data_IF_984793699906
#
_entry.id   IF_984793699906
#
_cell.length_a   1.000
_cell.length_b   1.000
_cell.length_c   1.000
_cell.angle_alpha   90.00
_cell.angle_beta   90.00
_cell.angle_gamma   90.00
#
_symmetry.space_group_name_H-M   'P 1'
#
loop_
_entity.id
_entity.type
_entity.pdbx_description
1 polymer ?
#
# COMPACT_ATOMS: atom_id res chain seq x y z
N UNK A 1 20.78 -3.25 16.30
CA UNK A 1 20.00 -3.86 14.97
C UNK A 1 19.38 -2.42 14.37
N UNK A 2 19.56 -1.69 13.54
CA UNK A 2 19.60 -0.24 13.51
C UNK A 2 17.99 -0.40 12.49
N UNK A 3 16.52 -0.29 13.06
CA UNK A 3 15.42 -0.28 12.27
C UNK A 3 15.45 0.93 11.80
N UNK A 4 15.31 1.30 10.43
CA UNK A 4 14.88 2.25 9.39
C UNK A 4 13.60 2.10 8.81
N UNK A 5 12.69 2.90 9.25
CA UNK A 5 10.83 3.05 8.68
C UNK A 5 11.55 3.72 7.21
N UNK A 6 11.25 2.63 6.04
CA UNK A 6 11.54 2.83 4.91
C UNK A 6 9.79 3.69 4.33
N UNK A 7 9.28 3.19 4.61
CA UNK A 7 7.73 3.53 4.22
C UNK A 7 6.84 3.05 4.82
N UNK A 8 5.60 4.14 4.97
CA UNK A 8 4.42 3.69 5.97
C UNK A 8 3.28 4.32 5.18
N UNK A 9 2.28 3.31 5.16
CA UNK A 9 0.93 3.06 4.90
C UNK A 9 -0.20 2.78 5.29
N UNK A 10 -1.20 3.79 5.46
CA UNK A 10 -2.09 3.47 6.38
C UNK A 10 -3.58 2.91 5.22
N UNK A 11 -3.69 1.69 5.22
CA UNK A 11 -4.73 0.91 4.81
C UNK A 11 -5.58 0.14 5.29
N UNK A 12 -5.97 0.49 6.72
CA UNK A 12 -6.77 -0.34 7.89
C UNK A 12 -7.09 0.76 8.70
N UNK A 13 -8.36 0.98 8.80
CA UNK A 13 -8.53 1.87 10.26
C UNK A 13 -8.92 0.85 11.58
N UNK A 14 -8.41 -0.12 11.73
CA UNK A 14 -8.22 -1.50 12.50
C UNK A 14 -7.55 -1.65 12.76
N UNK A 15 -6.68 -2.87 13.80
CA UNK A 15 -5.47 -3.65 14.24
C UNK A 15 -5.03 -4.38 13.18
N UNK A 16 -4.78 -4.23 11.74
CA UNK A 16 -4.13 -5.47 11.13
C UNK A 16 -3.64 -6.77 12.17
N UNK A 17 -4.52 -8.00 11.70
CA UNK A 17 -3.84 -8.87 12.57
C UNK A 17 -2.97 -10.46 11.80
N UNK A 18 -3.62 -9.95 10.40
CA UNK A 18 -2.34 -11.05 9.29
C UNK A 18 -1.62 -10.43 8.18
N UNK A 19 -0.82 -10.70 7.61
CA UNK A 19 0.06 -10.41 5.75
C UNK A 19 0.36 -11.25 5.67
N UNK A 20 0.11 -11.36 4.27
CA UNK A 20 0.68 -12.70 3.36
C UNK A 20 1.48 -12.28 2.12
N UNK A 21 2.55 -12.01 2.11
CA UNK A 21 3.54 -11.60 0.78
C UNK A 21 3.33 -12.43 -0.51
N UNK A 22 2.61 -12.55 -1.56
CA UNK A 22 3.07 -13.58 -2.47
C UNK A 22 3.28 -12.89 -3.44
N UNK A 23 4.74 -13.51 -4.37
CA UNK A 23 5.65 -13.20 -5.72
C UNK A 23 4.71 -14.02 -6.59
N UNK A 24 4.55 -13.75 -7.86
CA UNK A 24 4.05 -14.86 -9.15
C UNK A 24 5.45 -15.65 -9.12
N UNK A 25 5.15 -17.02 -9.08
CA UNK A 25 6.25 -18.47 -9.33
C UNK A 25 6.37 -18.44 -10.80
N UNK A 26 5.92 -17.91 -11.63
CA UNK A 26 6.15 -17.93 -12.61
C UNK A 26 7.30 -17.24 -13.49
N UNK A 27 8.58 -17.95 -13.32
CA UNK A 27 10.29 -17.29 -14.25
C UNK A 27 9.41 -17.99 -15.90
N UNK A 28 9.19 -16.66 -16.48
CA UNK A 28 8.63 -16.93 -18.34
C UNK A 28 10.50 -17.61 -18.37
N UNK A 29 10.25 -18.69 -19.06
CA UNK A 29 11.60 -19.17 -19.89
C UNK A 29 11.44 -17.93 -21.14
N UNK A 30 12.57 -17.76 -21.94
CA UNK A 30 12.82 -17.03 -22.96
C UNK A 30 11.80 -17.93 -23.80
N UNK A 31 10.89 -17.55 -23.97
CA UNK A 31 10.03 -18.66 -25.03
C UNK A 31 9.35 -17.33 -26.09
N UNK A 32 9.65 -17.46 -27.63
CA UNK A 32 9.17 -16.34 -28.08
C UNK A 32 7.92 -15.77 -29.05
N UNK A 33 7.02 -16.28 -27.40
CA UNK A 33 5.37 -15.86 -28.02
C UNK A 33 5.64 -14.23 -27.32
N UNK A 34 4.97 -13.33 -28.41
CA UNK A 34 4.58 -12.10 -28.46
C UNK A 34 3.75 -11.30 -27.52
N UNK A 35 4.09 -11.81 -26.64
CA UNK A 35 3.56 -10.87 -25.08
C UNK A 35 4.39 -9.86 -25.15
N UNK A 36 4.37 -8.48 -25.21
CA UNK A 36 5.38 -7.99 -24.94
C UNK A 36 5.31 -7.17 -23.36
N UNK A 37 6.39 -7.46 -22.62
CA UNK A 37 7.00 -7.26 -21.17
C UNK A 37 7.04 -5.93 -21.60
N UNK A 38 5.68 -5.13 -20.21
CA UNK A 38 5.92 -3.66 -20.45
C UNK A 38 7.09 -3.47 -19.91
N UNK A 39 7.83 -1.96 -21.20
CA UNK A 39 8.88 -1.60 -20.99
C UNK A 39 8.57 -0.11 -20.23
N UNK A 40 9.28 0.10 -19.11
CA UNK A 40 8.74 1.43 -18.59
C UNK A 40 10.31 2.67 -19.23
N UNK A 41 9.78 3.27 -20.54
CA UNK A 41 10.85 4.42 -21.11
C UNK A 41 10.47 5.61 -20.94
N UNK A 42 9.86 5.92 -19.56
CA UNK A 42 10.43 7.27 -19.39
C UNK A 42 11.65 7.55 -18.72
N UNK A 43 12.77 6.49 -18.19
CA UNK A 43 13.91 7.07 -18.16
C UNK A 43 14.78 7.37 -19.75
N UNK A 44 14.24 7.10 -21.04
CA UNK A 44 14.88 7.19 -22.39
C UNK A 44 14.39 8.70 -22.73
N UNK A 45 13.32 8.96 -22.32
CA UNK A 45 13.16 10.59 -22.75
C UNK A 45 13.07 11.67 -21.31
N UNK A 46 12.97 11.46 -20.09
CA UNK A 46 13.21 12.15 -18.88
C UNK A 46 14.39 12.08 -18.26
N UNK A 47 14.54 13.22 -17.85
CA UNK A 47 16.16 13.04 -16.77
C UNK A 47 15.48 12.10 -14.92
N UNK A 48 16.48 11.61 -14.80
CA UNK A 48 16.03 11.08 -13.46
C UNK A 48 15.67 12.23 -12.54
N UNK A 49 14.28 11.59 -11.80
CA UNK A 49 13.92 12.01 -10.61
C UNK A 49 14.81 12.92 -9.85
N UNK A 50 14.59 14.45 -9.47
CA UNK A 50 15.18 15.38 -8.73
C UNK A 50 15.24 14.86 -6.97
N UNK A 51 15.98 14.91 -6.77
CA UNK A 51 16.67 14.67 -4.71
C UNK A 51 15.84 16.13 -4.34
N UNK A 52 15.87 15.62 -3.02
CA UNK A 52 15.38 16.46 -2.51
C UNK A 52 16.57 17.17 -1.44
N UNK A 53 16.33 18.97 -2.11
CA UNK A 53 17.04 19.37 -1.76
C UNK A 53 18.35 19.56 -0.02
N UNK A 54 19.05 19.63 -0.20
CA UNK A 54 20.08 19.05 1.28
C UNK A 54 19.69 20.78 2.37
N UNK A 55 19.54 20.77 3.03
CA UNK A 55 19.70 21.83 3.77
C UNK A 55 21.14 22.53 3.98
N UNK A 56 21.09 23.81 3.40
CA UNK A 56 22.41 24.39 3.75
C UNK A 56 23.01 24.64 4.99
N UNK A 57 24.21 24.29 5.26
CA UNK A 57 25.19 24.34 6.60
C UNK A 57 24.83 22.88 7.66
N UNK A 58 24.56 21.48 6.93
CA UNK A 58 25.10 20.78 7.37
C UNK A 58 26.21 20.03 6.49
N UNK A 59 27.55 20.60 6.82
CA UNK A 59 28.93 19.98 5.97
C UNK A 59 28.57 18.40 6.34
N UNK A 60 28.58 17.68 4.86
CA UNK A 60 28.58 15.97 5.59
C UNK A 60 29.72 15.49 6.97
N UNK A 61 30.01 15.82 8.13
CA UNK A 61 31.02 15.49 8.86
C UNK A 61 30.64 15.67 10.28
N UNK A 62 29.43 16.54 11.12
CA UNK A 62 28.92 16.81 12.31
C UNK A 62 27.90 16.29 12.68
N UNK A 63 26.70 16.13 11.99
CA UNK A 63 25.72 15.16 12.86
C UNK A 63 25.48 13.72 11.92
N UNK A 64 26.20 12.54 13.15
CA UNK A 64 26.06 11.04 12.72
C UNK A 64 24.73 10.75 12.35
N UNK A 65 24.24 9.91 11.45
CA UNK A 65 23.49 9.08 10.47
C UNK A 65 22.42 9.40 9.27
N UNK A 66 23.06 10.87 8.32
CA UNK A 66 22.41 10.66 6.72
C UNK A 66 23.98 10.93 6.00
N UNK A 67 24.72 9.84 5.54
CA UNK A 67 24.94 10.18 4.34
C UNK A 67 25.71 8.88 4.43
N UNK A 68 25.85 7.73 3.20
CA UNK A 68 25.44 7.04 2.92
C UNK A 68 24.11 5.98 2.13
N UNK A 69 23.06 6.79 2.50
CA UNK A 69 21.49 6.49 2.65
C UNK A 69 21.17 6.24 1.37
N UNK A 70 21.40 6.55 0.29
CA UNK A 70 20.78 6.80 -1.25
C UNK A 70 20.89 5.53 -1.78
N UNK A 71 21.26 4.33 -1.96
CA UNK A 71 20.86 3.05 -2.20
C UNK A 71 19.57 2.47 -1.60
N UNK A 72 19.24 2.89 -0.23
CA UNK A 72 17.99 2.09 0.22
C UNK A 72 16.75 2.56 -0.26
N UNK A 73 16.37 3.91 -1.15
CA UNK A 73 15.19 4.02 -1.45
C UNK A 73 15.29 3.57 -2.77
N UNK A 74 16.64 3.90 -3.30
CA UNK A 74 16.33 3.61 -4.97
C UNK A 74 16.25 2.23 -5.39
N UNK A 75 17.00 1.27 -4.39
CA UNK A 75 16.38 -0.40 -4.17
C UNK A 75 14.88 -0.28 -3.99
N UNK A 76 13.86 0.11 -3.52
CA UNK A 76 12.26 0.51 -3.23
C UNK A 76 11.42 1.04 -4.65
N UNK A 77 12.30 2.37 -5.03
CA UNK A 77 11.41 2.70 -6.31
C UNK A 77 11.82 2.05 -7.53
N UNK A 78 13.12 1.53 -7.80
CA UNK A 78 13.24 0.24 -8.96
C UNK A 78 12.95 -0.78 -9.43
N UNK A 79 11.19 -0.57 -8.70
CA UNK A 79 9.63 -1.68 -9.09
C UNK A 79 10.00 -2.21 -10.83
N UNK A 80 11.13 -1.24 -11.31
CA UNK A 80 10.69 -1.68 -12.77
C UNK A 80 11.72 -3.09 -13.15
N UNK A 81 12.01 -3.68 -12.08
CA UNK A 81 12.81 -5.11 -12.49
C UNK A 81 12.03 -6.00 -11.01
N UNK A 82 10.78 -5.73 -10.37
CA UNK A 82 10.79 -6.33 -9.42
C UNK A 82 9.68 -7.25 -10.04
N UNK A 83 9.71 -8.98 -9.73
CA UNK A 83 8.21 -9.82 -9.85
C UNK A 83 7.45 -9.48 -9.26
N UNK A 84 5.91 -9.25 -10.29
CA UNK A 84 4.47 -8.68 -9.72
C UNK A 84 4.33 -9.45 -8.54
N UNK A 85 4.30 -9.05 -7.39
CA UNK A 85 3.82 -9.43 -6.48
C UNK A 85 2.60 -8.11 -5.66
N UNK A 86 1.84 -9.18 -4.73
CA UNK A 86 0.85 -8.76 -4.35
C UNK A 86 1.01 -9.27 -2.50
N UNK A 87 0.97 -8.00 -1.80
CA UNK A 87 0.62 -7.49 -0.27
C UNK A 87 -0.84 -7.85 0.00
N UNK A 88 -1.06 -9.06 1.49
CA UNK A 88 -2.44 -9.45 1.80
C UNK A 88 -2.37 -9.05 3.07
N UNK A 89 -3.69 -7.90 3.35
CA UNK A 89 -3.54 -7.39 5.09
C UNK A 89 -5.18 -8.26 5.18
N UNK A 90 -5.26 -8.70 6.11
CA UNK A 90 -6.16 -8.77 7.41
C UNK A 90 -6.41 -8.11 8.78
N UNK A 91 -7.65 -7.58 8.79
CA UNK A 91 -8.43 -7.08 9.69
C UNK A 91 -9.08 -7.72 11.07
N UNK A 92 -9.05 -6.99 12.43
CA UNK A 92 -9.79 -7.47 12.98
C UNK A 92 -11.34 -7.34 12.68
N UNK A 93 -11.90 -6.46 12.17
CA UNK A 93 -13.15 -5.46 11.11
C UNK A 93 -13.70 -6.80 10.29
N UNK A 94 -13.13 -7.52 9.41
CA UNK A 94 -12.95 -8.42 8.72
C UNK A 94 -13.02 -7.78 7.23
N UNK A 95 -11.64 -6.46 7.10
CA UNK A 95 -11.13 -6.18 6.12
C UNK A 95 -9.98 -6.68 5.33
N UNK A 96 -9.99 -7.33 3.86
CA UNK A 96 -8.85 -7.53 3.63
C UNK A 96 -8.19 -6.26 2.60
N UNK A 97 -6.99 -6.12 2.67
CA UNK A 97 -6.52 -4.80 1.57
C UNK A 97 -5.58 -5.42 0.90
N UNK A 98 -5.36 -5.09 -0.76
CA UNK A 98 -4.37 -5.91 -1.66
C UNK A 98 -3.08 -4.32 -1.77
N UNK A 99 -2.07 -4.90 -1.98
CA UNK A 99 -1.73 -3.77 -1.91
C UNK A 99 -0.11 -4.18 -3.56
N UNK A 100 -0.27 -3.82 -4.21
CA UNK A 100 1.04 -4.30 -5.31
C UNK A 100 2.59 -3.77 -4.79
N UNK A 101 3.35 -4.42 -5.09
CA UNK A 101 4.55 -4.31 -4.51
C UNK A 101 4.32 -3.39 -2.36
N UNK A 102 3.74 -3.91 -2.03
CA UNK A 102 3.50 -3.73 -0.79
C UNK A 102 3.33 -2.08 -0.84
N UNK A 103 3.00 -1.41 -1.61
CA UNK A 103 2.92 0.42 -1.24
C UNK A 103 1.89 0.63 -2.38
N UNK A 104 1.58 -0.06 -3.85
CA UNK A 104 0.49 0.75 -4.33
C UNK A 104 -0.94 0.04 -3.87
N UNK A 105 -1.48 0.47 -2.97
CA UNK A 105 -3.31 -0.22 -2.46
C UNK A 105 -4.03 0.00 -3.82
N UNK A 106 -4.31 -1.38 -4.07
CA UNK A 106 -5.12 -1.65 -5.21
C UNK A 106 -6.46 -2.16 -5.32
N UNK A 107 -6.90 -2.72 -4.00
CA UNK A 107 -8.21 -3.01 -3.36
C UNK A 107 -9.08 -3.22 -1.86
N UNK A 108 -9.85 -3.04 -1.26
CA UNK A 108 -10.15 -3.25 -0.09
C UNK A 108 -11.55 -4.21 -0.51
N UNK A 109 -11.20 -5.14 0.22
CA UNK A 109 -12.76 -6.06 0.30
C UNK A 109 -13.08 -6.34 1.72
N UNK A 110 -14.90 -6.30 2.35
CA UNK A 110 -15.05 -6.83 3.83
C UNK A 110 -16.18 -8.05 3.88
N UNK A 111 -15.39 -8.98 4.82
CA UNK A 111 -16.04 -10.09 4.31
C UNK A 111 -17.77 -10.66 5.01
N UNK A 112 -18.26 -9.64 5.47
CA UNK A 112 -19.67 -8.88 5.97
C UNK A 112 -20.33 -9.00 4.61
N UNK A 113 -19.87 -8.54 3.90
CA UNK A 113 -20.12 -7.71 2.71
C UNK A 113 -20.73 -9.42 1.46
N UNK A 114 -20.19 -10.48 1.75
CA UNK A 114 -20.11 -11.49 0.92
C UNK A 114 -21.35 -12.38 1.48
N UNK A 115 -22.06 -12.61 0.29
CA UNK A 115 -22.60 -13.87 0.18
C UNK A 115 -21.98 -15.50 -0.42
N UNK A 116 -22.52 -16.75 0.04
CA UNK A 116 -22.10 -17.35 -0.03
C UNK A 116 -23.11 -18.36 -0.45
N UNK A 117 -23.76 -18.62 -1.15
CA UNK A 117 -24.33 -19.68 -2.27
C UNK A 117 -23.92 -20.81 -1.16
N UNK A 118 -25.53 -21.87 -0.52
CA UNK A 118 -25.44 -23.09 -0.24
C UNK A 118 -26.36 -23.95 -0.57
N UNK A 119 -25.78 -25.04 -1.15
CA UNK A 119 -27.29 -26.14 -2.09
C UNK A 119 -27.18 -27.05 -0.65
N UNK A 120 -28.51 -26.57 -0.08
CA UNK A 120 -28.75 -27.76 0.69
C UNK A 120 -30.31 -28.21 0.59
N UNK A 121 -30.33 -29.93 -0.19
CA UNK A 121 -31.47 -29.76 -0.34
C UNK A 121 -32.76 -29.36 -0.99
N UNK A 122 -31.79 -29.20 -2.40
CA UNK A 122 -32.51 -28.54 -3.80
C UNK A 122 -33.37 -26.87 -3.47
N UNK A 123 -33.19 -26.04 -2.61
CA UNK A 123 -33.69 -24.72 -2.04
C UNK A 123 -32.06 -24.61 -2.21
N UNK A 124 -31.43 -23.15 -3.34
CA UNK A 124 -30.67 -21.98 -3.10
C UNK A 124 -31.01 -21.38 -1.94
N UNK A 125 -30.19 -21.26 -1.18
CA UNK A 125 -29.52 -20.80 -0.23
C UNK A 125 -28.49 -19.85 -0.11
N UNK A 126 -28.74 -18.56 0.20
CA UNK A 126 -27.21 -18.28 0.63
C UNK A 126 -26.88 -17.60 1.89
N UNK A 127 -25.41 -18.03 2.76
CA UNK A 127 -25.15 -17.40 3.81
C UNK A 127 -24.42 -16.56 3.95
N UNK A 128 -24.55 -15.52 4.64
CA UNK A 128 -23.62 -14.34 5.22
C UNK A 128 -22.91 -14.64 7.14
N UNK A 129 -21.21 -14.41 6.78
CA UNK A 129 -20.75 -14.03 7.99
C UNK A 129 -20.74 -12.88 8.52
N UNK A 130 -21.80 -12.90 9.42
CA UNK A 130 -22.10 -11.70 10.71
C UNK A 130 -20.15 -11.47 11.68
N UNK A 131 -20.03 -10.12 11.93
CA UNK A 131 -19.02 -9.99 13.09
C UNK A 131 -18.03 -10.86 12.76
N UNK A 132 -17.30 -11.21 11.54
CA UNK A 132 -16.41 -11.89 11.13
C UNK A 132 -15.08 -11.10 11.35
N UNK A 133 -13.54 -12.10 12.34
CA UNK A 133 -12.93 -11.29 12.04
C UNK A 133 -11.53 -12.20 11.68
N UNK A 134 -10.27 -11.44 11.02
CA UNK A 134 -9.71 -12.17 10.26
C UNK A 134 -8.46 -12.74 11.22
N UNK A 135 -8.53 -13.98 11.02
CA UNK A 135 -7.00 -14.80 11.54
C UNK A 135 -5.59 -15.02 10.54
N UNK A 136 -6.30 -15.29 9.50
CA UNK A 136 -5.05 -15.57 8.59
C UNK A 136 -6.02 -15.28 7.31
N UNK A 137 -4.95 -15.11 6.12
CA UNK A 137 -4.79 -15.24 4.93
C UNK A 137 -3.85 -15.19 4.40
N UNK A 138 -3.89 -16.05 3.11
CA UNK A 138 -3.04 -17.05 2.84
C UNK A 138 -3.58 -16.88 0.76
N UNK A 139 -2.60 -15.89 -0.05
CA UNK A 139 -2.62 -15.64 -1.39
C UNK A 139 -2.04 -17.42 -2.18
N UNK A 140 -2.41 -17.63 -3.42
CA UNK A 140 -2.12 -18.39 -3.96
C UNK A 140 -0.80 -18.07 -5.19
N UNK A 141 0.02 -18.95 -5.31
CA UNK A 141 1.35 -18.59 -5.99
C UNK A 141 1.10 -18.24 -7.58
N UNK A 142 -0.63 -18.83 -8.11
CA UNK A 142 -0.74 -18.19 -9.04
C UNK A 142 -1.80 -17.13 -9.14
N UNK A 143 -2.13 -16.27 -7.91
CA UNK A 143 -2.84 -15.20 -7.52
C UNK A 143 -4.15 -15.56 -7.70
N UNK A 144 -4.72 -16.56 -8.42
CA UNK A 144 -5.70 -16.62 -8.76
C UNK A 144 -7.08 -17.08 -6.98
N UNK A 145 -6.49 -17.43 -6.04
CA UNK A 145 -7.45 -17.79 -5.33
C UNK A 145 -6.34 -17.11 -3.81
N UNK A 146 -7.59 -16.62 -3.01
CA UNK A 146 -7.28 -16.33 -1.58
C UNK A 146 -7.60 -16.97 -0.39
N UNK A 147 -7.41 -17.69 0.43
CA UNK A 147 -7.71 -18.49 1.48
C UNK A 147 -7.99 -17.60 2.91
N UNK A 148 -9.32 -17.44 3.30
CA UNK A 148 -9.02 -16.96 4.91
C UNK A 148 -9.59 -17.76 5.60
N UNK A 149 -8.84 -17.01 6.80
CA UNK A 149 -9.45 -18.00 7.83
C UNK A 149 -10.15 -16.79 9.05
N UNK A 150 -11.46 -17.10 9.13
CA UNK A 150 -11.96 -15.83 10.20
C UNK A 150 -12.85 -16.67 11.01
N UNK A 151 -13.31 -16.13 12.21
CA UNK A 151 -14.31 -16.30 12.83
C UNK A 151 -15.29 -15.59 13.20
N UNK A 152 -16.55 -15.97 13.15
CA UNK A 152 -17.94 -15.34 12.96
C UNK A 152 -19.25 -15.95 13.35
N UNK A 153 -20.22 -15.10 13.30
CA UNK A 153 -21.32 -15.40 13.46
C UNK A 153 -22.05 -15.55 11.69
N UNK A 154 -22.11 -17.36 11.03
CA UNK A 154 -23.19 -17.39 10.16
C UNK A 154 -24.42 -17.35 10.21
N UNK A 155 -25.08 -16.75 9.38
CA UNK A 155 -26.11 -16.72 8.85
C UNK A 155 -26.99 -17.02 7.76
N UNK A 156 -28.29 -17.30 7.69
CA UNK A 156 -29.03 -17.52 6.30
C UNK A 156 -29.44 -15.95 5.79
N UNK A 157 -29.45 -16.68 4.46
CA UNK A 157 -30.18 -14.91 4.37
C UNK A 157 -31.26 -15.46 3.51
N UNK A 158 -33.05 -14.70 3.58
CA UNK A 158 -33.89 -15.07 3.15
C UNK A 158 -34.40 -14.43 2.37
N UNK A 159 -34.72 -14.53 0.68
CA UNK A 159 -35.44 -13.43 -0.19
C UNK A 159 -36.06 -12.77 0.05
N UNK A 160 -37.20 -13.04 0.98
CA UNK A 160 -38.43 -12.28 1.24
C UNK A 160 -38.57 -11.22 2.54
N UNK A 161 -38.22 -10.13 2.09
CA UNK A 161 -37.98 -9.07 3.26
C UNK A 161 -36.20 -8.65 3.47
N UNK A 162 -35.98 -7.56 4.05
CA UNK A 162 -34.60 -7.86 4.74
C UNK A 162 -34.16 -8.04 5.77
N UNK A 163 -34.82 -8.77 6.44
CA UNK A 163 -35.63 -9.77 7.56
C UNK A 163 -34.23 -10.40 7.63
N UNK A 164 -32.95 -10.88 8.33
CA UNK A 164 -32.06 -11.90 8.70
C UNK A 164 -33.01 -12.71 9.96
N UNK A 165 -33.68 -13.73 9.31
CA UNK A 165 -33.77 -14.66 9.53
C UNK A 165 -33.09 -15.36 10.83
N UNK A 166 -32.96 -14.57 12.20
CA UNK A 166 -32.03 -15.52 13.29
C UNK A 166 -32.53 -16.89 14.00
N UNK A 167 -33.37 -17.74 12.81
CA UNK A 167 -34.31 -18.74 13.10
C UNK A 167 -33.11 -19.97 12.68
N UNK A 168 -32.56 -20.32 13.87
CA UNK A 168 -31.51 -21.68 13.89
C UNK A 168 -30.53 -21.80 13.47
N UNK A 169 -29.92 -21.92 14.83
CA UNK A 169 -28.49 -22.06 15.34
C UNK A 169 -27.22 -20.95 14.67
N UNK A 170 -27.01 -19.93 15.34
CA UNK A 170 -26.10 -18.81 15.17
C UNK A 170 -24.60 -19.84 15.64
N UNK A 171 -24.15 -20.22 14.75
CA UNK A 171 -23.20 -21.15 14.93
C UNK A 171 -21.80 -20.20 14.48
N UNK A 172 -21.24 -19.55 15.74
CA UNK A 172 -20.64 -18.82 15.96
C UNK A 172 -19.46 -20.05 15.60
N UNK A 173 -18.44 -19.95 15.06
CA UNK A 173 -17.39 -20.68 14.53
C UNK A 173 -16.14 -20.24 14.00
N UNK A 174 -15.26 -20.97 13.69
CA UNK A 174 -14.02 -20.83 12.53
C UNK A 174 -14.50 -21.09 11.10
N UNK A 175 -14.53 -20.66 10.34
CA UNK A 175 -14.58 -20.14 8.86
C UNK A 175 -13.48 -20.51 8.20
N UNK A 176 -13.08 -21.01 7.03
CA UNK A 176 -12.51 -21.08 6.29
C UNK A 176 -13.09 -20.55 4.74
N UNK A 177 -12.81 -19.34 3.95
CA UNK A 177 -13.40 -18.77 2.83
C UNK A 177 -12.22 -19.08 1.78
N UNK A 178 -12.66 -19.31 0.55
CA UNK A 178 -11.91 -19.00 -0.88
C UNK A 178 -12.15 -18.60 -1.45
N UNK A 179 -11.93 -17.26 -1.95
CA UNK A 179 -12.11 -15.73 -2.61
C UNK A 179 -11.16 -16.16 -4.24
N UNK A 180 -11.72 -15.87 -4.72
CA UNK A 180 -11.46 -15.49 -6.48
C UNK A 180 -10.49 -14.33 -6.81
N UNK A 181 -9.75 -14.59 -7.03
CA UNK A 181 -8.58 -13.45 -7.02
C UNK A 181 -8.02 -13.66 -8.05
N UNK A 182 -8.68 -14.09 -9.48
CA UNK A 182 -8.16 -14.06 -10.50
C UNK A 182 -7.86 -12.69 -11.35
N UNK A 183 -8.39 -12.18 -10.83
CA UNK A 183 -8.32 -10.52 -11.89
C UNK A 183 -6.92 -10.47 -11.69
N UNK A 184 -6.07 -10.39 -10.49
CA UNK A 184 -4.71 -10.17 -10.32
C UNK A 184 -3.87 -10.89 -11.57
N UNK A 185 -3.93 -11.73 -11.23
CA UNK A 185 -3.42 -12.82 -12.92
C UNK A 185 -3.93 -12.25 -14.42
N UNK A 186 -5.21 -12.41 -14.31
CA UNK A 186 -5.76 -11.62 -15.73
C UNK A 186 -5.76 -10.20 -16.42
N UNK A 187 -5.18 -9.93 -15.28
CA UNK A 187 -5.09 -8.54 -15.83
C UNK A 187 -3.29 -8.24 -14.89
N UNK A 188 -2.38 -8.72 -15.32
CA UNK A 188 -1.12 -8.75 -14.42
C UNK A 188 -0.08 -7.68 -15.25
N UNK A 189 -0.53 -7.82 -16.17
CA UNK A 189 0.54 -6.57 -17.06
C UNK A 189 0.29 -5.32 -16.78
N UNK A 190 -1.16 -4.91 -16.64
CA UNK A 190 -1.46 -3.63 -16.59
C UNK A 190 -2.01 -3.02 -15.35
N UNK A 191 -1.39 -4.09 -14.17
CA UNK A 191 -2.06 -3.62 -12.53
C UNK A 191 -0.73 -3.44 -12.50
N UNK A 192 0.88 -4.56 -13.27
CA UNK A 192 1.66 -4.10 -13.23
C UNK A 192 2.38 -2.85 -13.57
N UNK A 193 1.77 -2.08 -14.60
CA UNK A 193 2.34 -1.11 -15.74
C UNK A 193 1.39 0.05 -14.30
N UNK A 194 0.15 -0.07 -14.05
CA UNK A 194 -0.25 1.33 -13.31
C UNK A 194 0.45 1.01 -11.91
N UNK A 195 0.88 0.07 -10.99
CA UNK A 195 1.06 0.17 -9.85
C UNK A 195 2.62 0.80 -9.79
N UNK A 196 3.52 0.42 -11.30
CA UNK A 196 4.80 1.33 -11.36
C UNK A 196 4.78 2.64 -11.26
N UNK A 197 3.91 3.29 -12.28
CA UNK A 197 3.60 4.22 -12.61
C UNK A 197 3.08 5.56 -11.55
N UNK A 198 2.64 4.74 -10.81
CA UNK A 198 1.44 5.57 -9.53
C UNK A 198 2.39 5.68 -8.28
N UNK A 199 3.65 4.47 -8.17
CA UNK A 199 4.16 4.71 -7.14
C UNK A 199 5.49 5.48 -7.60
N UNK A 200 6.22 5.24 -9.00
CA UNK A 200 6.91 7.07 -9.42
C UNK A 200 6.50 8.34 -9.01
N UNK A 201 4.65 8.36 -9.72
CA UNK A 201 4.00 9.78 -9.02
C UNK A 201 4.44 10.11 -7.58
N UNK A 202 3.72 8.69 -6.50
CA UNK A 202 4.02 9.23 -4.99
C UNK A 202 5.38 9.56 -5.14
N UNK A 203 6.51 8.66 -5.34
CA UNK A 203 7.79 9.12 -4.73
C UNK A 203 7.89 10.83 -5.38
N UNK A 204 7.85 11.09 -6.55
CA UNK A 204 7.75 12.14 -6.73
C UNK A 204 7.20 13.20 -5.93
N UNK A 205 6.00 13.47 -5.69
CA UNK A 205 5.09 13.85 -4.91
C UNK A 205 6.12 14.17 -3.50
N UNK A 206 6.27 13.03 -3.14
CA UNK A 206 7.22 13.11 -1.78
C UNK A 206 8.31 13.77 -2.03
N UNK A 207 9.24 13.99 -2.86
CA UNK A 207 10.21 14.39 -2.90
C UNK A 207 9.95 16.27 -3.34
N UNK A 208 8.68 16.67 -4.18
CA UNK A 208 8.27 17.94 -4.08
C UNK A 208 7.54 18.85 -3.14
N UNK A 209 6.81 17.40 -1.86
CA UNK A 209 6.74 18.11 -0.39
C UNK A 209 7.64 18.50 0.05
N UNK A 210 9.16 17.74 0.21
CA UNK A 210 10.04 17.63 1.30
C UNK A 210 10.86 18.76 0.40
N UNK A 211 10.80 19.28 -0.53
CA UNK A 211 11.46 20.02 -1.68
C UNK A 211 11.02 21.36 -1.19
N UNK A 212 9.51 21.56 -1.29
CA UNK A 212 8.70 22.60 -0.84
C UNK A 212 9.22 23.43 0.76
N UNK A 213 8.84 22.12 1.48
CA UNK A 213 9.69 22.44 3.19
C UNK A 213 10.65 22.87 3.46
N UNK A 214 11.90 22.57 2.64
CA UNK A 214 13.04 22.89 2.69
C UNK A 214 13.04 24.39 1.80
N UNK A 215 12.62 24.43 0.83
CA UNK A 215 12.34 26.22 0.32
C UNK A 215 12.00 27.00 1.33
N UNK A 216 10.60 26.67 2.04
CA UNK A 216 10.14 27.84 2.45
C UNK A 216 10.71 27.64 4.26
N UNK A 217 11.26 26.93 4.48
CA UNK A 217 12.55 27.23 5.37
C UNK A 217 13.61 28.20 5.54
N UNK A 218 14.02 27.82 4.24
CA UNK A 218 15.36 28.77 4.07
C UNK A 218 14.82 29.59 3.75
N UNK A 219 13.74 30.10 3.08
CA UNK A 219 13.22 31.58 3.08
C UNK A 219 12.95 32.11 4.24
N UNK A 220 12.01 31.19 5.26
CA UNK A 220 11.46 31.99 6.64
C UNK A 220 13.53 32.58 7.28
N UNK A 221 14.30 31.41 7.29
CA UNK A 221 15.46 31.73 8.20
C UNK A 221 16.02 32.78 7.51
N UNK A 222 16.19 33.46 6.37
CA UNK A 222 16.89 34.32 5.67
C UNK A 222 16.36 35.53 6.10
N UNK A 223 14.50 35.40 6.05
CA UNK A 223 13.76 36.67 6.15
C UNK A 223 13.42 36.79 7.82
N UNK A 224 14.31 35.96 8.71
CA UNK A 224 14.40 36.34 9.84
C UNK A 224 15.86 36.97 10.32
N UNK A 225 16.81 36.68 9.74
CA UNK A 225 18.36 37.23 9.41
C UNK A 225 17.95 38.74 9.21
N UNK A 226 17.56 38.99 7.76
CA UNK A 226 17.00 40.32 7.51
C UNK A 226 15.98 41.42 8.29
N UNK A 227 15.46 40.74 9.08
CA UNK A 227 14.89 41.39 10.17
C UNK A 227 15.40 41.50 11.24
N UNK A 228 16.18 40.85 11.90
CA UNK A 228 17.25 40.76 13.29
C UNK A 228 18.11 41.57 12.50
N UNK A 229 18.83 41.99 11.85
CA UNK A 229 19.40 42.98 11.06
C UNK A 229 19.39 44.49 10.80
N UNK A 230 18.06 44.07 10.37
CA UNK A 230 17.31 45.40 9.72
C UNK A 230 16.94 46.26 11.37
N UNK A 231 16.43 45.44 12.46
CA UNK A 231 15.92 46.24 13.99
C UNK A 231 17.31 46.19 14.45
N UNK A 232 18.99 45.80 14.03
CA UNK A 232 19.70 45.92 14.96
C UNK A 232 20.51 47.35 14.60
N UNK A 233 20.42 47.70 13.11
CA UNK A 233 20.67 49.09 12.08
C UNK A 233 19.88 49.80 12.85
N UNK A 234 18.26 50.07 12.67
CA UNK A 234 17.38 50.72 13.28
C UNK A 234 17.37 51.42 14.91
N UNK A 235 18.07 50.33 15.60
CA UNK A 235 18.41 50.74 17.34
C UNK A 235 19.58 51.24 17.16
N UNK A 236 20.97 50.88 16.55
CA UNK A 236 21.48 51.92 16.27
C UNK A 236 21.65 53.30 15.79
N UNK A 237 20.98 53.63 14.77
CA UNK A 237 20.53 54.80 14.24
C UNK A 237 20.04 55.68 15.13
N UNK A 238 18.67 54.91 16.14
CA UNK A 238 17.96 55.63 17.41
C UNK A 238 19.28 55.82 18.32
N UNK A 239 20.21 55.70 18.67
CA UNK A 239 21.16 55.50 19.68
C UNK A 239 22.03 56.90 19.79
N UNK A 240 22.15 57.30 18.48
CA UNK A 240 23.38 58.53 17.82
C UNK A 240 22.32 59.48 17.36
#
# INVERSE_FOLDING_TARGET
MNGKLLRSLKSHCAAIICLNWEEDSHVIPDDHCHTSKYEDRTSRFFPPAPKVPRMPGLVSGDNGFMDDGDDSFEELSNSSHQRFNVLCSGDKDGNICFSIFGIFPIGKTNIHNLTFPTSSDGAERSKRLLNASIHKVALSKDLCRLIVMCSGDLVEVVDDLDVIHMAGHNEHGLHCLALNTAIFWNRKNELHQVAQQASNIEDLTEVVRASLSVMSRQWSDAMHTFKEKFNSLSTLITDH
#
